data_IF_376473830387
#
_entry.id   IF_376473830387
#
_cell.length_a   1.000
_cell.length_b   1.000
_cell.length_c   1.000
_cell.angle_alpha   90.00
_cell.angle_beta   90.00
_cell.angle_gamma   90.00
#
_symmetry.space_group_name_H-M   'P 1'
#
loop_
_entity.id
_entity.type
_entity.pdbx_description
1 polymer ?
#
# COMPACT_ATOMS: atom_id res chain seq x y z
N UNK A 1 8.17 -13.02 -6.81
CA UNK A 1 8.56 -11.38 -7.46
C UNK A 1 7.96 -10.19 -6.84
N UNK A 2 6.78 -10.19 -6.73
CA UNK A 2 6.22 -9.08 -6.37
C UNK A 2 6.80 -8.58 -4.62
N UNK A 3 7.35 -9.15 -3.78
CA UNK A 3 7.60 -8.80 -2.80
C UNK A 3 9.67 -8.17 -3.24
N UNK A 4 10.25 -8.46 -4.17
CA UNK A 4 11.51 -8.25 -4.40
C UNK A 4 11.31 -6.54 -4.92
N UNK A 5 10.71 -6.52 -5.85
CA UNK A 5 10.41 -5.02 -6.08
C UNK A 5 9.78 -3.91 -4.98
N UNK A 6 9.13 -5.00 -4.23
CA UNK A 6 8.76 -3.93 -3.22
C UNK A 6 9.76 -3.45 -1.97
N UNK A 7 10.70 -4.62 -1.55
CA UNK A 7 11.67 -4.59 -0.78
C UNK A 7 12.94 -3.35 -1.72
N UNK A 8 13.21 -3.64 -2.68
CA UNK A 8 13.91 -2.71 -3.73
C UNK A 8 13.32 -1.19 -3.92
N UNK A 9 11.90 -1.07 -3.66
CA UNK A 9 11.36 0.45 -3.50
C UNK A 9 11.44 0.92 -2.41
N UNK A 10 11.70 0.12 -1.33
CA UNK A 10 11.45 0.37 0.11
C UNK A 10 13.36 0.93 0.36
N UNK A 11 13.67 -0.02 -0.04
CA UNK A 11 15.68 0.77 0.61
C UNK A 11 15.90 1.85 -0.50
N UNK A 12 15.29 2.10 -1.62
CA UNK A 12 15.66 3.84 -2.65
C UNK A 12 14.73 4.59 -1.58
N UNK A 13 13.48 4.50 -1.10
CA UNK A 13 13.27 5.71 -0.20
C UNK A 13 13.79 5.36 0.88
N UNK A 14 14.04 4.79 1.78
CA UNK A 14 14.64 4.95 3.13
C UNK A 14 16.10 5.28 2.83
N UNK A 15 16.62 4.93 1.76
CA UNK A 15 18.28 5.67 1.24
C UNK A 15 17.86 7.03 0.46
N UNK A 16 17.18 7.65 0.01
CA UNK A 16 16.65 8.83 -0.39
C UNK A 16 17.10 10.33 0.36
N UNK A 17 17.12 10.07 1.50
CA UNK A 17 17.52 11.39 2.53
C UNK A 17 18.68 12.05 2.33
N UNK A 18 19.22 10.65 2.14
CA UNK A 18 21.07 10.54 2.34
C UNK A 18 21.32 11.15 1.19
N UNK A 19 20.72 11.09 0.25
CA UNK A 19 21.30 11.27 -1.06
C UNK A 19 21.75 12.68 -1.64
N UNK A 20 22.07 13.22 -3.02
CA UNK A 20 21.94 14.18 -3.23
C UNK A 20 21.38 14.27 -4.13
N UNK A 21 20.84 15.43 -5.18
CA UNK A 21 19.62 15.96 -5.74
C UNK A 21 19.26 15.12 -6.79
N UNK A 22 20.29 14.62 -8.00
CA UNK A 22 20.14 14.29 -8.84
C UNK A 22 19.92 12.92 -8.28
N UNK A 23 20.57 12.06 -7.53
CA UNK A 23 20.22 10.77 -7.04
C UNK A 23 18.87 10.67 -6.23
N UNK A 24 18.27 11.64 -5.27
CA UNK A 24 17.22 11.40 -4.84
C UNK A 24 15.85 11.42 -5.71
N UNK A 25 16.04 12.20 -7.19
CA UNK A 25 15.35 12.40 -8.27
C UNK A 25 15.23 10.96 -8.96
N UNK A 26 16.20 10.36 -9.50
CA UNK A 26 16.55 8.69 -9.14
C UNK A 26 15.77 7.65 -8.64
N UNK A 27 16.28 8.01 -7.12
CA UNK A 27 15.68 6.97 -6.02
C UNK A 27 14.12 6.91 -6.22
N UNK A 28 13.08 8.66 -6.20
CA UNK A 28 11.92 8.75 -6.22
C UNK A 28 11.12 8.04 -7.52
N UNK A 29 11.68 8.56 -8.84
CA UNK A 29 11.15 7.66 -10.21
C UNK A 29 11.60 5.69 -9.78
N UNK A 30 13.17 5.75 -9.27
CA UNK A 30 13.03 4.11 -9.37
C UNK A 30 11.83 3.51 -8.33
N UNK A 31 11.47 3.89 -6.96
CA UNK A 31 10.67 3.34 -6.09
C UNK A 31 9.56 3.64 -6.78
N UNK A 32 8.68 5.05 -7.63
CA UNK A 32 7.71 4.64 -8.12
C UNK A 32 7.44 3.25 -9.45
N UNK A 33 8.44 3.19 -10.09
CA UNK A 33 8.93 2.01 -11.43
C UNK A 33 8.90 0.89 -10.29
N UNK A 34 9.38 0.36 -9.30
CA UNK A 34 9.20 -0.33 -8.37
C UNK A 34 7.55 -0.94 -7.70
N UNK A 35 7.11 0.01 -7.60
CA UNK A 35 5.63 -0.27 -6.91
C UNK A 35 4.44 -0.77 -7.99
N UNK A 36 5.34 -0.02 -8.93
CA UNK A 36 4.33 -0.16 -11.18
C UNK A 36 4.62 -1.91 -11.29
N UNK A 37 5.74 -2.47 -10.94
CA UNK A 37 6.22 -3.34 -11.56
C UNK A 37 5.87 -4.52 -10.77
N UNK A 38 5.63 -4.03 -9.39
CA UNK A 38 4.99 -5.16 -8.28
C UNK A 38 3.42 -5.27 -8.43
N UNK A 39 2.77 -4.22 -9.02
CA UNK A 39 1.29 -4.42 -9.18
C UNK A 39 1.28 -4.99 -10.99
N UNK A 40 2.07 -4.73 -11.75
CA UNK A 40 2.00 -5.87 -12.64
C UNK A 40 2.23 -7.38 -12.55
N UNK A 41 3.19 -7.64 -11.56
CA UNK A 41 3.17 -8.80 -10.89
C UNK A 41 2.18 -10.04 -10.52
N UNK A 42 1.66 -8.72 -9.47
CA UNK A 42 0.22 -9.37 -9.04
C UNK A 42 -0.71 -9.45 -10.37
N UNK A 43 -1.03 -8.50 -10.96
CA UNK A 43 -1.71 -8.58 -12.33
C UNK A 43 -1.76 -10.21 -12.93
N UNK A 44 -0.47 -10.15 -13.38
CA UNK A 44 -0.03 -11.57 -14.07
C UNK A 44 -0.23 -12.67 -13.37
N UNK A 45 0.15 -13.13 -12.30
CA UNK A 45 -0.11 -14.11 -11.37
C UNK A 45 -2.14 -14.11 -11.49
N UNK A 46 -2.28 -13.31 -11.21
CA UNK A 46 -4.12 -13.45 -10.91
C UNK A 46 -4.64 -13.87 -12.57
N UNK A 47 -3.94 -13.66 -13.57
CA UNK A 47 -4.74 -14.09 -15.06
C UNK A 47 -3.80 -15.24 -15.15
N UNK A 48 -2.76 -15.28 -14.70
CA UNK A 48 -2.39 -17.01 -15.25
C UNK A 48 -2.89 -17.95 -14.51
N UNK A 49 -3.48 -17.59 -12.88
CA UNK A 49 -4.38 -18.30 -12.00
C UNK A 49 -5.85 -18.46 -12.81
N UNK A 50 -6.29 -17.30 -13.44
CA UNK A 50 -7.36 -17.69 -14.15
C UNK A 50 -7.72 -18.18 -15.37
N UNK A 51 -7.00 -17.82 -16.10
CA UNK A 51 -6.77 -18.42 -18.01
C UNK A 51 -6.25 -20.14 -17.51
N UNK A 52 -5.20 -20.14 -16.56
CA UNK A 52 -5.15 -21.70 -16.31
C UNK A 52 -5.94 -22.84 -15.73
N UNK A 53 -6.62 -22.33 -15.18
CA UNK A 53 -7.57 -23.07 -14.93
C UNK A 53 -7.01 -23.92 -12.94
N UNK A 54 -5.65 -23.00 -12.34
CA UNK A 54 -5.19 -23.70 -11.73
C UNK A 54 -5.48 -22.64 -10.44
N UNK A 55 -6.70 -22.43 -9.81
CA UNK A 55 -7.23 -22.90 -8.66
C UNK A 55 -7.11 -23.26 -7.47
N UNK A 56 -5.86 -23.44 -6.62
CA UNK A 56 -4.87 -24.05 -5.73
C UNK A 56 -5.32 -23.36 -5.15
N UNK A 57 -6.46 -24.14 -3.95
CA UNK A 57 -6.43 -23.59 -2.36
C UNK A 57 -5.88 -22.84 -1.87
N UNK A 58 -4.61 -22.99 -1.89
CA UNK A 58 -3.36 -22.30 -1.42
C UNK A 58 -3.19 -21.23 -2.11
N UNK A 59 -3.44 -20.87 -3.76
CA UNK A 59 -3.23 -19.95 -4.14
C UNK A 59 -3.71 -18.60 -3.80
N UNK A 60 -4.74 -18.32 -3.24
CA UNK A 60 -4.80 -17.30 -2.45
C UNK A 60 -4.01 -16.73 -1.10
N UNK A 61 -3.49 -17.37 -0.78
CA UNK A 61 -2.29 -17.42 0.60
C UNK A 61 -0.93 -16.79 -0.04
N UNK A 62 -1.00 -17.45 -1.05
CA UNK A 62 0.19 -16.83 -1.66
C UNK A 62 0.70 -15.65 -2.51
N UNK A 63 -1.10 -15.04 -2.71
CA UNK A 63 -1.10 -13.66 -3.04
C UNK A 63 -1.34 -13.34 -1.69
N UNK A 64 -1.90 -12.98 -0.90
CA UNK A 64 -2.35 -12.53 0.44
C UNK A 64 -1.14 -11.78 1.22
N UNK A 65 -1.08 -13.09 1.50
CA UNK A 65 0.59 -12.35 2.16
C UNK A 65 1.55 -11.57 1.73
N UNK A 66 2.43 -12.25 0.46
CA UNK A 66 3.06 -11.15 -0.11
C UNK A 66 2.73 -9.51 0.01
N UNK A 67 1.54 -9.25 -0.46
CA UNK A 67 0.47 -8.12 -0.69
C UNK A 67 0.61 -7.25 0.60
N UNK A 68 0.13 -8.14 1.81
CA UNK A 68 0.20 -7.49 2.82
C UNK A 68 1.72 -6.73 3.70
N UNK A 69 2.64 -7.86 3.03
CA UNK A 69 4.25 -7.57 3.18
C UNK A 69 4.82 -6.15 2.62
N UNK A 70 4.64 -6.45 1.39
CA UNK A 70 4.82 -5.31 0.67
C UNK A 70 4.48 -4.34 1.11
N UNK A 71 2.94 -3.96 1.01
CA UNK A 71 2.31 -2.50 1.39
C UNK A 71 3.07 -2.22 2.63
N UNK A 72 2.97 -2.47 3.58
CA UNK A 72 4.04 -2.71 4.82
C UNK A 72 5.29 -2.06 4.52
N UNK A 73 6.44 -2.78 4.05
CA UNK A 73 7.31 -2.15 3.52
C UNK A 73 7.54 -0.80 2.98
N UNK A 74 6.19 -0.66 1.59
CA UNK A 74 6.63 0.33 1.41
C UNK A 74 5.99 1.67 2.25
N UNK A 75 4.64 1.37 2.95
CA UNK A 75 4.26 2.54 3.27
C UNK A 75 5.13 2.76 4.74
N UNK A 76 5.52 2.10 5.38
CA UNK A 76 6.98 2.62 6.34
C UNK A 76 8.21 3.17 6.02
N UNK A 77 8.37 2.75 4.81
CA UNK A 77 9.76 3.09 4.10
C UNK A 77 9.43 4.50 3.49
N UNK A 78 8.32 5.08 3.05
CA UNK A 78 7.60 6.66 2.88
C UNK A 78 8.10 7.34 4.40
N UNK A 79 7.72 6.54 5.67
CA UNK A 79 8.09 7.85 6.49
C UNK A 79 9.47 8.03 6.97
N UNK A 80 10.23 6.92 6.42
CA UNK A 80 11.62 7.08 6.64
C UNK A 80 12.45 8.00 5.54
N UNK A 81 11.70 7.99 4.44
CA UNK A 81 12.08 9.34 3.26
C UNK A 81 11.72 10.65 4.08
N UNK A 82 10.85 10.83 5.29
CA UNK A 82 11.00 12.17 5.66
C UNK A 82 11.46 12.27 7.12
N UNK A 83 13.06 12.14 7.40
CA UNK A 83 13.73 12.56 8.64
C UNK A 83 13.67 13.67 9.21
N UNK A 84 13.58 14.89 8.52
CA UNK A 84 12.83 15.93 8.84
C UNK A 84 11.48 16.47 9.73
N UNK A 85 10.00 15.55 9.90
CA UNK A 85 9.28 15.53 10.29
C UNK A 85 9.04 14.16 11.41
N UNK A 86 9.10 14.61 12.82
CA UNK A 86 9.56 13.56 13.80
C UNK A 86 8.55 12.85 13.70
N UNK A 87 6.84 13.34 13.48
CA UNK A 87 5.89 12.24 13.10
C UNK A 87 5.89 11.19 12.64
N UNK A 88 6.47 11.38 11.12
CA UNK A 88 6.36 10.46 9.99
C UNK A 88 6.29 9.36 10.08
N UNK A 89 7.48 8.51 10.85
CA UNK A 89 8.06 7.75 11.30
C UNK A 89 6.84 6.94 11.94
N UNK A 90 6.06 7.11 13.48
CA UNK A 90 5.14 6.92 13.50
C UNK A 90 3.82 6.61 12.86
N UNK A 91 3.44 7.99 12.08
CA UNK A 91 1.67 7.80 11.07
C UNK A 91 2.38 6.77 10.24
N UNK A 92 3.85 6.32 9.73
CA UNK A 92 3.72 5.26 8.59
C UNK A 92 3.31 4.15 8.91
N UNK A 93 4.12 3.82 10.40
CA UNK A 93 3.35 2.37 11.03
C UNK A 93 2.07 2.67 11.49
N UNK A 94 1.40 3.46 11.87
CA UNK A 94 -0.06 3.60 11.75
C UNK A 94 -0.53 3.34 10.61
N UNK A 95 -0.35 3.62 9.35
CA UNK A 95 -0.79 3.77 8.16
C UNK A 95 -1.23 2.44 7.40
N UNK A 96 0.20 1.92 8.14
CA UNK A 96 0.71 0.40 7.38
C UNK A 96 -0.02 -0.42 8.22
N UNK A 97 -0.02 -0.28 9.11
CA UNK A 97 -1.44 -1.38 10.54
C UNK A 97 -2.64 -1.19 9.99
N UNK A 98 -2.92 0.05 9.44
CA UNK A 98 -4.56 0.99 9.03
C UNK A 98 -4.26 0.14 7.78
N UNK A 99 -3.28 -0.02 6.84
CA UNK A 99 -3.46 -1.03 5.76
C UNK A 99 -3.88 -2.27 6.03
N UNK A 100 -3.24 -2.81 6.84
CA UNK A 100 -3.59 -4.20 7.12
C UNK A 100 -4.69 -4.63 7.51
N UNK A 101 -5.47 -3.58 8.62
CA UNK A 101 -6.75 -3.83 8.97
C UNK A 101 -7.56 -4.07 8.05
N UNK A 102 -7.45 -3.29 6.71
CA UNK A 102 -7.64 -3.10 5.75
C UNK A 102 -8.77 -4.41 4.93
N UNK A 103 -7.88 -5.36 5.18
CA UNK A 103 -7.39 -6.60 4.58
C UNK A 103 -7.91 -7.26 5.08
N UNK A 104 -7.89 -7.43 6.31
CA UNK A 104 -7.75 -8.55 8.19
C UNK A 104 -9.59 -7.96 7.71
N UNK A 105 -10.48 -6.68 8.26
CA UNK A 105 -11.89 -6.56 8.57
C UNK A 105 -12.89 -7.33 6.58
N UNK A 106 -11.95 -7.21 5.79
CA UNK A 106 -13.02 -7.83 4.27
C UNK A 106 -12.50 -9.39 4.64
N UNK A 107 -11.44 -9.73 5.13
CA UNK A 107 -11.68 -11.27 5.96
C UNK A 107 -12.36 -11.97 6.79
N UNK A 108 -12.28 -10.87 7.68
CA UNK A 108 -13.35 -11.25 9.05
C UNK A 108 -14.64 -10.90 8.58
N UNK A 109 -15.16 -10.29 7.38
CA UNK A 109 -16.37 -10.59 6.89
C UNK A 109 -16.97 -11.83 5.83
N UNK A 110 -15.75 -12.40 5.67
CA UNK A 110 -15.93 -13.76 5.04
C UNK A 110 -15.85 -15.10 5.64
N UNK A 111 -15.29 -14.53 7.19
CA UNK A 111 -15.37 -15.68 7.14
C UNK A 111 -16.84 -15.70 8.54
N UNK A 112 -17.61 -14.78 8.67
CA UNK A 112 -18.51 -14.59 9.38
C UNK A 112 -19.98 -14.64 8.14
N UNK A 113 -19.64 -15.39 6.96
CA UNK A 113 -20.25 -15.99 5.75
C UNK A 113 -20.62 -14.97 4.96
N UNK A 114 -20.38 -13.44 5.06
CA UNK A 114 -20.33 -12.48 4.31
C UNK A 114 -19.76 -12.61 3.41
N UNK A 115 -20.87 -12.23 2.01
CA UNK A 115 -19.64 -11.64 0.50
C UNK A 115 -18.51 -10.69 0.78
N UNK A 116 -17.38 -11.27 0.17
CA UNK A 116 -16.23 -10.16 0.22
C UNK A 116 -16.38 -8.91 -0.45
N UNK A 117 -16.86 -7.93 0.61
CA UNK A 117 -16.77 -6.46 0.37
C UNK A 117 -15.64 -5.78 -0.09
N UNK A 118 -16.08 -4.97 -1.10
CA UNK A 118 -14.27 -4.10 -1.49
C UNK A 118 -15.15 -2.42 -1.54
N UNK A 119 -15.19 -2.38 -0.18
CA UNK A 119 -15.65 -1.12 0.02
C UNK A 119 -14.77 0.06 0.60
N UNK A 120 -14.68 1.16 0.76
CA UNK A 120 -13.89 2.37 0.99
C UNK A 120 -13.12 2.67 -0.18
N UNK A 121 -12.61 4.19 0.33
CA UNK A 121 -11.66 4.85 -0.66
C UNK A 121 -10.38 4.44 -0.79
N UNK A 122 -9.68 4.04 0.23
CA UNK A 122 -8.45 3.48 0.35
C UNK A 122 -8.32 1.78 0.38
N UNK A 123 -8.41 1.21 -1.04
CA UNK A 123 -7.96 0.49 -1.69
C UNK A 123 -6.50 -0.02 -1.55
N UNK A 124 -5.78 -1.37 -1.72
CA UNK A 124 -4.41 -1.67 -1.88
C UNK A 124 -4.03 -0.56 -3.47
N UNK A 125 -5.14 -0.21 -4.32
CA UNK A 125 -4.65 0.17 -5.58
C UNK A 125 -4.65 1.64 -5.84
N UNK A 126 -5.75 2.21 -4.85
CA UNK A 126 -5.53 3.85 -4.04
C UNK A 126 -4.42 4.06 -3.44
N UNK A 127 -4.25 3.17 -2.68
CA UNK A 127 -2.87 3.47 -2.10
C UNK A 127 -1.65 3.75 -3.02
N UNK A 128 -1.09 2.40 -3.12
CA UNK A 128 -0.25 2.51 -4.41
C UNK A 128 -0.18 3.79 -5.23
N UNK A 129 -1.91 3.83 -6.41
CA UNK A 129 -1.90 5.19 -7.00
C UNK A 129 -1.30 6.92 -6.07
N UNK A 130 -1.65 6.90 -4.83
CA UNK A 130 -1.31 7.72 -4.17
C UNK A 130 0.61 8.21 -3.80
N UNK A 131 0.61 6.96 -3.64
CA UNK A 131 1.70 6.74 -3.26
C UNK A 131 3.24 7.07 -4.53
N UNK A 132 2.71 6.72 -5.59
CA UNK A 132 3.47 6.66 -7.14
C UNK A 132 3.06 8.03 -7.57
N UNK A 133 2.05 8.56 -7.12
CA UNK A 133 1.81 9.98 -7.84
C UNK A 133 2.63 10.83 -6.79
N UNK A 134 2.33 11.01 -5.69
CA UNK A 134 3.41 11.77 -4.93
C UNK A 134 4.81 11.62 -5.03
N UNK A 135 5.69 10.47 -5.73
CA UNK A 135 6.79 10.44 -5.83
C UNK A 135 7.23 10.75 -7.06
N UNK A 136 5.93 10.86 -8.23
CA UNK A 136 6.68 11.08 -9.59
C UNK A 136 6.79 12.97 -9.22
N UNK A 137 5.51 13.50 -8.40
CA UNK A 137 5.62 14.81 -8.36
C UNK A 137 6.78 15.26 -8.03
N UNK A 138 7.02 14.81 -6.87
CA UNK A 138 8.34 15.01 -6.00
C UNK A 138 9.75 14.96 -6.88
N UNK A 139 9.79 13.90 -7.71
CA UNK A 139 10.90 14.43 -8.37
C UNK A 139 10.87 15.69 -9.44
N UNK A 140 9.59 16.03 -9.76
CA UNK A 140 9.59 17.16 -10.53
C UNK A 140 9.63 18.42 -9.81
N UNK A 141 8.76 18.00 -8.34
CA UNK A 141 8.95 19.63 -7.82
C UNK A 141 9.83 19.38 -6.39
N UNK A 142 11.13 19.16 -6.60
CA UNK A 142 11.58 18.80 -5.51
C UNK A 142 11.41 19.69 -4.25
N UNK A 143 11.64 21.21 -4.37
CA UNK A 143 11.09 21.92 -2.95
C UNK A 143 10.24 22.18 -2.52
N UNK A 144 9.03 20.92 -3.01
CA UNK A 144 7.80 20.46 -2.21
C UNK A 144 7.45 19.49 -2.18
N UNK A 145 8.87 18.38 -1.82
CA UNK A 145 8.90 16.79 -1.43
C UNK A 145 8.35 16.37 -0.63
N UNK A 146 8.64 17.36 0.45
CA UNK A 146 8.45 16.71 1.74
C UNK A 146 6.96 16.95 2.33
N UNK A 147 6.23 17.93 1.56
CA UNK A 147 4.65 18.67 1.81
C UNK A 147 4.04 17.25 0.69
N UNK A 148 4.61 17.38 -0.45
CA UNK A 148 3.73 15.48 -1.51
C UNK A 148 3.88 14.93 -0.50
N UNK A 149 5.12 14.04 0.07
CA UNK A 149 4.94 12.93 0.40
C UNK A 149 4.57 12.32 1.96
N UNK A 150 4.56 13.94 2.45
CA UNK A 150 4.02 13.71 3.73
C UNK A 150 2.17 13.67 3.72
N UNK A 151 1.61 15.17 2.94
CA UNK A 151 0.45 14.56 2.61
C UNK A 151 -0.03 13.30 1.82
N UNK A 152 0.71 12.71 1.19
CA UNK A 152 0.35 11.39 0.37
C UNK A 152 0.14 10.22 1.65
N UNK A 153 1.27 10.70 2.75
CA UNK A 153 1.25 9.62 4.08
C UNK A 153 0.01 9.75 4.58
N UNK A 154 -0.13 10.79 5.14
CA UNK A 154 -1.59 11.52 5.62
C UNK A 154 -2.77 10.70 4.95
N UNK A 155 -3.00 10.94 3.73
CA UNK A 155 -3.66 10.64 2.80
C UNK A 155 -4.07 9.06 2.96
N UNK A 156 -3.40 8.36 3.24
CA UNK A 156 -2.95 6.84 3.07
C UNK A 156 -3.37 6.34 4.42
N UNK A 157 -2.96 7.50 5.87
CA UNK A 157 -3.07 6.87 6.76
C UNK A 157 -4.92 6.95 7.11
N UNK A 158 -5.44 8.39 7.31
CA UNK A 158 -6.68 8.93 6.80
C UNK A 158 -8.03 8.03 6.07
N UNK A 159 -7.63 7.76 4.77
CA UNK A 159 -8.23 7.04 3.72
C UNK A 159 -7.99 5.85 4.26
N UNK A 160 -7.07 5.38 4.97
CA UNK A 160 -6.80 3.20 5.77
C UNK A 160 -8.23 3.43 6.56
N UNK A 161 -8.10 4.60 7.64
CA UNK A 161 -8.80 4.44 8.83
C UNK A 161 -10.29 4.28 8.52
N UNK A 162 -10.85 5.53 7.25
CA UNK A 162 -12.19 5.92 7.52
C UNK A 162 -12.34 4.11 6.25
N UNK A 163 -11.74 3.81 5.54
CA UNK A 163 -12.17 2.25 4.77
C UNK A 163 -11.75 1.19 5.67
N UNK A 164 -11.65 1.04 7.33
CA UNK A 164 -11.49 0.10 7.95
C UNK A 164 -13.20 0.43 8.81
N UNK A 165 -13.44 1.85 9.15
CA UNK A 165 -14.52 2.11 10.04
C UNK A 165 -15.75 1.74 8.64
N UNK A 166 -15.71 2.31 7.73
CA UNK A 166 -16.86 2.22 6.87
C UNK A 166 -17.01 0.23 6.43
N UNK A 167 -16.29 -0.47 6.13
CA UNK A 167 -16.08 -1.85 6.75
C UNK A 167 -16.78 -2.70 7.84
N UNK A 168 -16.40 -1.93 9.06
CA UNK A 168 -16.98 -2.55 9.99
C UNK A 168 -18.41 -2.16 10.41
N UNK A 169 -18.77 -1.26 10.40
CA UNK A 169 -20.32 -0.37 10.07
C UNK A 169 -21.21 -0.93 9.02
N UNK A 170 -20.62 -1.74 8.08
CA UNK A 170 -21.54 -2.60 7.29
C UNK A 170 -21.55 -3.90 7.50
N UNK A 171 -20.40 -4.33 8.02
CA UNK A 171 -20.51 -6.20 8.56
C UNK A 171 -21.71 -6.10 9.76
N UNK A 172 -21.38 -5.13 10.65
CA UNK A 172 -22.10 -5.06 12.02
C UNK A 172 -23.13 -5.23 11.70
N UNK A 173 -23.63 -4.21 10.39
CA UNK A 173 -25.11 -4.24 10.29
C UNK A 173 -25.78 -5.24 9.44
N UNK A 174 -25.04 -5.81 8.95
CA UNK A 174 -25.62 -7.12 7.88
C UNK A 174 -25.63 -8.76 8.82
N UNK A 175 -25.00 -8.61 10.05
CA UNK A 175 -24.73 -9.48 11.15
C UNK A 175 -26.01 -9.52 11.70
N UNK A 176 -26.32 -7.97 11.84
CA UNK A 176 -27.62 -7.81 12.95
C UNK A 176 -28.94 -7.98 12.23
N UNK A 177 -28.88 -8.21 10.85
CA UNK A 177 -30.03 -9.10 9.87
C UNK A 177 -30.53 -10.08 9.53
N UNK A 178 -29.31 -10.82 10.17
CA UNK A 178 -29.15 -12.13 9.88
C UNK A 178 -29.80 -12.79 10.61
#
# INVERSE_FOLDING_TARGET
MSMVFAALGALLLCFSPDMGYSARVMAYVGAALMIQLRLLCNLFDGMVAVEGQRFTKSGELFNEVPDRVSDTLLIVALGYALPSLEWAIGVSWLAALLAMMTAYVRLLGASCGLKAEFLGPMAKQQRMAVMTGALLLSAVWHNGAVWLLSGALLVIALGSAWTVGRRLHKIYGLLERS
#
